data_IF_298187598632
#
_entry.id   IF_298187598632
#
_cell.length_a   1.000
_cell.length_b   1.000
_cell.length_c   1.000
_cell.angle_alpha   90.00
_cell.angle_beta   90.00
_cell.angle_gamma   90.00
#
_symmetry.space_group_name_H-M   'P 1'
#
loop_
_entity.id
_entity.type
_entity.pdbx_description
1 polymer ?
#
# COMPACT_ATOMS: atom_id res chain seq x y z
N UNK A 1 -27.34 -6.42 14.69
CA UNK A 1 -28.49 -5.87 15.46
C UNK A 1 -28.82 -4.85 14.66
N UNK A 2 -30.17 -4.65 13.45
CA UNK A 2 -30.17 -3.46 12.79
C UNK A 2 -29.97 -2.61 13.79
N UNK A 3 -29.24 -1.31 13.65
CA UNK A 3 -29.04 -0.18 14.38
C UNK A 3 -29.17 0.79 13.89
N UNK A 4 -30.72 1.75 13.61
CA UNK A 4 -30.48 3.29 12.56
C UNK A 4 -29.53 4.24 13.55
N UNK A 5 -28.70 4.82 12.89
CA UNK A 5 -28.26 5.68 14.17
C UNK A 5 -27.78 6.92 13.41
N UNK A 6 -28.39 7.99 12.97
CA UNK A 6 -28.55 9.42 12.09
C UNK A 6 -29.16 8.86 10.54
N UNK A 7 -28.33 9.38 9.90
CA UNK A 7 -28.08 8.74 8.13
C UNK A 7 -28.30 7.66 8.27
N UNK A 8 -27.36 6.15 9.29
CA UNK A 8 -26.56 5.19 8.59
C UNK A 8 -27.62 4.15 9.05
N UNK A 9 -27.39 3.43 8.59
CA UNK A 9 -28.45 2.23 8.98
C UNK A 9 -27.00 0.81 8.75
N UNK A 10 -27.20 0.33 10.14
CA UNK A 10 -25.51 -0.24 10.58
C UNK A 10 -26.06 -1.80 10.79
N UNK A 11 -25.43 -2.56 10.56
CA UNK A 11 -25.19 -3.97 11.35
C UNK A 11 -24.29 -4.00 12.69
N UNK A 12 -24.77 -3.28 14.11
CA UNK A 12 -23.61 -4.17 15.13
C UNK A 12 -23.65 -5.28 15.53
N UNK A 13 -22.24 -5.49 15.88
CA UNK A 13 -22.07 -6.97 16.29
C UNK A 13 -21.30 -6.64 17.55
N UNK A 14 -22.15 -6.72 18.71
CA UNK A 14 -21.25 -6.63 20.14
C UNK A 14 -20.96 -7.52 20.55
N UNK A 15 -19.42 -7.41 21.10
CA UNK A 15 -18.85 -8.89 21.85
C UNK A 15 -18.34 -8.31 23.06
N UNK A 16 -18.85 -9.21 24.58
CA UNK A 16 -18.33 -8.99 25.40
C UNK A 16 -16.93 -9.69 25.34
N UNK A 17 -16.17 -9.15 25.95
CA UNK A 17 -14.62 -9.79 25.81
C UNK A 17 -14.04 -9.09 27.34
N UNK A 18 -13.92 -9.67 28.42
CA UNK A 18 -13.20 -9.40 29.78
C UNK A 18 -11.87 -8.86 29.80
N UNK A 19 -11.32 -9.68 28.50
CA UNK A 19 -9.87 -9.42 28.20
C UNK A 19 -9.21 -8.48 27.99
N UNK A 20 -10.03 -7.91 27.40
CA UNK A 20 -9.57 -6.40 26.78
C UNK A 20 -9.08 -4.95 27.76
N UNK A 21 -8.39 -4.48 27.65
CA UNK A 21 -8.30 -3.54 27.98
C UNK A 21 -8.85 -2.16 27.49
N UNK A 22 -9.55 -1.77 26.36
CA UNK A 22 -10.11 -1.07 25.59
C UNK A 22 -11.54 -1.62 24.75
N UNK A 23 -12.11 -0.89 24.67
CA UNK A 23 -13.01 -1.00 23.31
C UNK A 23 -12.98 -0.33 22.24
N UNK A 24 -12.69 -1.44 21.49
CA UNK A 24 -12.25 -1.78 19.85
C UNK A 24 -13.42 -1.94 19.20
N UNK A 25 -13.41 -1.19 17.89
CA UNK A 25 -14.19 -0.78 16.83
C UNK A 25 -13.70 -1.58 15.39
N UNK A 26 -14.26 -2.42 14.72
CA UNK A 26 -14.13 -2.42 13.36
C UNK A 26 -15.76 -2.17 12.75
N UNK A 27 -15.17 -1.37 11.46
CA UNK A 27 -16.34 -1.23 10.23
C UNK A 27 -15.49 -1.60 8.93
N UNK A 28 -16.75 -2.40 8.05
CA UNK A 28 -16.40 -3.13 7.08
C UNK A 28 -17.93 -2.91 6.36
N UNK A 29 -17.88 -2.09 5.45
CA UNK A 29 -19.33 -1.60 4.99
C UNK A 29 -19.61 -0.76 6.37
N UNK A 30 -21.53 -1.17 6.29
CA UNK A 30 -22.43 -0.50 7.03
C UNK A 30 -22.52 -2.10 8.11
N UNK A 31 -21.57 -3.02 8.63
CA UNK A 31 -21.41 -4.06 9.51
C UNK A 31 -20.28 -3.37 10.68
N UNK A 32 -20.50 -3.09 11.59
CA UNK A 32 -19.67 -2.35 12.63
C UNK A 32 -20.25 -3.24 13.70
N UNK A 33 -18.24 -4.16 14.17
CA UNK A 33 -18.22 -4.63 15.18
C UNK A 33 -17.56 -4.10 16.47
N UNK A 34 -18.43 -3.93 17.65
CA UNK A 34 -17.84 -3.46 18.63
C UNK A 34 -17.46 -4.86 19.76
N UNK A 35 -15.52 -4.77 20.15
CA UNK A 35 -15.38 -5.58 20.93
C UNK A 35 -15.25 -5.10 22.45
N UNK A 36 -15.76 -5.46 23.37
CA UNK A 36 -15.50 -4.24 24.94
C UNK A 36 -15.20 -4.77 26.16
N UNK A 37 -14.48 -4.36 26.88
CA UNK A 37 -14.50 -5.06 28.18
C UNK A 37 -15.10 -5.24 29.13
N UNK A 38 -16.11 -3.64 28.95
CA UNK A 38 -17.60 -4.06 29.37
C UNK A 38 -18.61 -3.98 29.06
N UNK A 39 -20.05 -4.35 30.09
CA UNK A 39 -21.25 -4.79 29.39
C UNK A 39 -21.94 -3.43 28.91
N UNK A 40 -21.85 -3.42 26.75
CA UNK A 40 -22.43 -2.11 27.06
C UNK A 40 -24.19 -2.23 27.32
N UNK A 41 -24.80 -1.47 27.50
CA UNK A 41 -26.46 -1.04 27.23
C UNK A 41 -26.45 -0.14 26.17
N UNK A 42 -27.77 0.23 25.73
CA UNK A 42 -27.85 0.74 24.76
C UNK A 42 -27.51 2.32 24.85
N UNK A 43 -27.39 2.84 25.91
CA UNK A 43 -27.08 4.15 25.93
C UNK A 43 -25.68 4.21 26.09
N UNK A 44 -24.68 3.61 26.47
CA UNK A 44 -23.63 2.64 26.22
C UNK A 44 -23.14 3.10 24.74
N UNK A 45 -24.00 2.48 24.27
CA UNK A 45 -24.28 2.23 22.41
C UNK A 45 -24.27 3.41 21.80
N UNK A 46 -25.25 3.83 22.11
CA UNK A 46 -25.56 5.60 21.32
C UNK A 46 -24.45 6.53 21.73
N UNK A 47 -24.09 6.53 22.98
CA UNK A 47 -22.44 7.40 23.43
C UNK A 47 -21.35 7.50 22.80
N UNK A 48 -21.07 5.72 22.78
CA UNK A 48 -19.77 5.57 21.84
C UNK A 48 -20.22 5.55 20.34
N UNK A 49 -21.35 5.55 19.80
CA UNK A 49 -21.33 5.74 18.14
C UNK A 49 -21.07 6.99 18.21
N UNK A 50 -21.95 7.72 18.86
CA UNK A 50 -21.52 9.33 19.01
C UNK A 50 -19.90 10.14 18.47
N UNK A 51 -19.21 9.15 19.59
CA UNK A 51 -18.04 9.60 19.38
C UNK A 51 -17.17 9.39 18.05
N UNK A 52 -17.47 8.22 17.65
CA UNK A 52 -17.13 7.45 16.37
C UNK A 52 -17.45 7.89 15.38
N UNK A 53 -18.71 8.63 14.88
CA UNK A 53 -19.50 8.48 14.13
C UNK A 53 -19.06 9.44 12.79
N UNK A 54 -18.63 10.56 13.17
CA UNK A 54 -17.91 11.24 12.50
C UNK A 54 -16.76 10.37 11.40
N UNK A 55 -15.49 9.58 12.17
CA UNK A 55 -14.65 8.72 11.24
C UNK A 55 -15.39 7.78 10.51
N UNK A 56 -16.72 7.09 11.39
CA UNK A 56 -17.50 5.72 10.82
C UNK A 56 -18.06 6.32 9.67
N UNK A 57 -18.77 7.64 9.09
CA UNK A 57 -19.36 8.27 7.89
C UNK A 57 -18.48 8.35 7.01
N UNK A 58 -17.17 8.86 7.22
CA UNK A 58 -16.59 9.41 6.21
C UNK A 58 -15.39 7.35 5.60
N UNK A 59 -15.84 6.50 6.29
CA UNK A 59 -15.17 5.68 6.01
C UNK A 59 -16.38 4.79 5.21
N UNK A 60 -17.36 4.44 6.08
CA UNK A 60 -18.41 3.98 5.17
C UNK A 60 -18.36 4.85 4.09
N UNK A 61 -18.44 5.62 3.77
CA UNK A 61 -19.04 6.63 2.63
C UNK A 61 -17.42 6.45 1.40
N UNK A 62 -16.23 6.16 1.78
CA UNK A 62 -15.20 5.88 1.13
C UNK A 62 -15.22 4.28 0.23
N UNK A 63 -15.98 3.65 0.78
CA UNK A 63 -16.31 1.98 1.23
C UNK A 63 -16.88 1.83 -0.13
N UNK A 64 -18.49 2.62 0.32
CA UNK A 64 -19.31 2.68 -0.86
C UNK A 64 -19.27 3.55 -2.30
N UNK A 65 -18.26 4.22 -2.29
CA UNK A 65 -17.52 4.87 -3.54
C UNK A 65 -16.50 4.19 -3.93
N UNK A 66 -15.96 3.85 -2.96
CA UNK A 66 -14.74 2.78 -3.74
C UNK A 66 -15.65 1.20 -4.56
N UNK A 67 -17.24 0.82 -3.66
CA UNK A 67 -17.59 -0.90 -4.34
C UNK A 67 -18.49 -0.23 -5.38
N UNK A 68 -18.83 1.19 -5.49
CA UNK A 68 -19.12 1.74 -6.68
C UNK A 68 -18.21 2.00 -7.83
N UNK A 69 -17.23 2.27 -7.87
CA UNK A 69 -16.55 2.50 -8.85
C UNK A 69 -16.07 0.88 -9.34
N UNK A 70 -15.61 0.83 -10.63
CA UNK A 70 -14.60 -1.06 -11.10
C UNK A 70 -13.55 -0.83 -10.17
N UNK A 71 -13.50 -2.26 -9.62
CA UNK A 71 -11.78 -2.44 -8.91
C UNK A 71 -10.65 -2.02 -10.07
N UNK A 72 -9.77 -1.55 -9.82
CA UNK A 72 -8.99 -0.67 -10.76
C UNK A 72 -7.32 -1.00 -9.56
N UNK A 73 -6.49 -1.00 -10.46
CA UNK A 73 -4.97 -0.40 -9.64
C UNK A 73 -3.88 0.04 -10.66
N UNK A 74 -3.12 0.82 -9.94
CA UNK A 74 -2.36 1.45 -10.63
C UNK A 74 -1.17 0.71 -10.85
N UNK A 75 -0.64 0.59 -12.15
CA UNK A 75 0.51 -0.23 -12.30
C UNK A 75 1.82 0.61 -13.23
N UNK A 76 2.81 1.26 -13.02
CA UNK A 76 3.61 1.70 -13.99
C UNK A 76 3.20 3.57 -14.01
N UNK A 77 2.05 3.68 -12.86
CA UNK A 77 1.37 5.09 -13.27
C UNK A 77 0.31 5.05 -13.98
N UNK A 78 -0.29 3.85 -14.49
CA UNK A 78 -1.18 3.80 -15.31
C UNK A 78 -2.93 2.75 -15.11
N UNK A 79 -3.42 3.48 -14.56
CA UNK A 79 -4.81 2.89 -13.68
C UNK A 79 -5.40 1.49 -14.77
N UNK A 80 -5.47 0.33 -14.43
CA UNK A 80 -5.99 -1.24 -15.00
C UNK A 80 -6.90 -1.34 -13.93
N UNK A 81 -8.27 -1.71 -14.96
CA UNK A 81 -9.59 -2.67 -14.23
C UNK A 81 -8.85 -4.26 -13.91
N UNK A 82 -9.25 -4.34 -12.10
CA UNK A 82 -9.28 -6.01 -11.81
C UNK A 82 -10.22 -6.17 -12.28
N UNK A 83 -10.37 -7.66 -12.56
CA UNK A 83 -11.33 -8.85 -13.18
C UNK A 83 -10.40 -9.95 -12.44
N UNK A 84 -11.35 -10.58 -11.13
CA UNK A 84 -11.21 -11.26 -10.50
C UNK A 84 -12.16 -12.59 -11.08
N UNK A 85 -11.05 -14.22 -11.21
CA UNK A 85 -11.76 -15.07 -11.72
C UNK A 85 -11.87 -16.43 -11.05
N UNK A 86 -12.95 -17.00 -10.38
CA UNK A 86 -12.29 -18.18 -9.27
C UNK A 86 -11.66 -19.25 -10.57
N UNK A 87 -10.78 -19.90 -10.08
CA UNK A 87 -10.23 -20.69 -10.97
C UNK A 87 -9.83 -21.84 -10.13
N UNK A 88 -9.34 -23.45 -10.62
CA UNK A 88 -7.94 -23.99 -10.12
C UNK A 88 -7.06 -23.87 -9.88
N UNK A 89 -6.15 -22.86 -10.78
CA UNK A 89 -4.91 -22.07 -10.11
C UNK A 89 -4.64 -20.81 -9.71
N UNK A 90 -3.87 -20.10 -9.27
CA UNK A 90 -3.62 -18.64 -8.97
C UNK A 90 -2.91 -18.36 -10.07
N UNK A 91 -2.81 -17.28 -10.58
CA UNK A 91 -2.26 -16.56 -11.65
C UNK A 91 -2.86 -14.90 -12.08
N UNK A 92 -1.85 -13.74 -12.26
CA UNK A 92 -1.71 -12.58 -11.71
C UNK A 92 -1.75 -12.19 -13.40
N UNK A 93 -2.03 -11.77 -14.09
CA UNK A 93 -1.63 -11.78 -15.49
C UNK A 93 -2.44 -9.87 -16.54
N UNK A 94 -1.67 -9.08 -17.15
CA UNK A 94 -1.54 -7.77 -17.92
C UNK A 94 -2.41 -8.54 -19.31
N UNK A 95 -3.95 -8.35 -19.24
CA UNK A 95 -4.26 -8.60 -20.48
C UNK A 95 -5.64 -7.94 -21.27
N UNK A 96 -5.45 -7.47 -22.56
CA UNK A 96 -6.09 -6.22 -23.06
C UNK A 96 -6.48 -4.98 -21.96
N UNK A 97 -5.24 -4.64 -21.50
CA UNK A 97 -5.17 -3.36 -20.11
C UNK A 97 -6.02 -3.45 -19.33
N UNK A 98 -6.51 -4.94 -18.81
CA UNK A 98 -7.05 -5.33 -17.37
C UNK A 98 -6.02 -6.28 -16.66
N UNK A 99 -5.64 -6.54 -15.50
CA UNK A 99 -5.09 -7.32 -14.71
C UNK A 99 -6.55 -8.53 -14.41
N UNK A 100 -6.06 -9.46 -14.80
CA UNK A 100 -6.88 -10.71 -14.65
C UNK A 100 -6.33 -11.14 -13.31
N UNK A 101 -6.79 -12.04 -12.53
CA UNK A 101 -6.63 -12.55 -10.82
C UNK A 101 -7.09 -13.79 -11.72
N UNK A 102 -6.53 -14.91 -11.62
CA UNK A 102 -7.50 -16.22 -11.54
C UNK A 102 -6.80 -16.51 -10.30
N UNK A 103 -7.92 -17.01 -9.61
CA UNK A 103 -7.78 -17.55 -8.18
C UNK A 103 -8.55 -18.31 -7.76
N UNK A 104 -7.82 -19.50 -6.85
CA UNK A 104 -8.16 -20.23 -6.17
C UNK A 104 -9.22 -19.89 -4.56
N UNK A 105 -9.27 -18.97 -4.50
CA UNK A 105 -10.12 -18.21 -3.30
C UNK A 105 -10.16 -16.36 -3.12
N UNK A 106 -11.80 -16.33 -3.55
CA UNK A 106 -11.86 -15.22 -3.35
C UNK A 106 -11.77 -14.10 -2.55
N UNK A 107 -11.22 -14.42 -1.24
CA UNK A 107 -10.96 -13.75 0.06
C UNK A 107 -9.22 -12.92 -0.64
N UNK A 108 -10.09 -11.07 0.01
CA UNK A 108 -9.42 -9.88 -0.77
C UNK A 108 -8.37 -10.05 -0.12
N UNK A 109 -7.95 -10.74 1.03
CA UNK A 109 -6.07 -10.82 1.36
C UNK A 109 -5.70 -11.25 0.51
N UNK A 110 -6.36 -12.63 0.22
CA UNK A 110 -5.69 -13.71 -0.51
C UNK A 110 -5.48 -13.00 -2.01
N UNK A 111 -6.08 -12.10 -2.79
CA UNK A 111 -6.08 -11.81 -3.93
C UNK A 111 -4.93 -10.20 -4.21
N UNK A 112 -4.95 -9.50 -2.74
CA UNK A 112 -4.46 -8.80 -2.78
C UNK A 112 -2.44 -9.52 -2.77
N UNK A 113 -2.40 -10.35 -2.05
CA UNK A 113 -1.47 -11.10 -2.24
C UNK A 113 -0.69 -11.76 -3.68
N UNK A 114 -1.54 -12.32 -4.19
CA UNK A 114 -1.29 -12.32 -5.56
C UNK A 114 -1.07 -11.11 -6.23
N UNK A 115 -1.45 -10.17 -6.55
CA UNK A 115 -1.13 -9.00 -6.90
C UNK A 115 0.20 -8.38 -6.58
N UNK A 116 0.20 -8.19 -5.11
CA UNK A 116 1.78 -8.01 -4.73
C UNK A 116 2.78 -8.73 -5.03
N UNK A 117 2.97 -9.99 -5.48
CA UNK A 117 3.76 -11.24 -5.84
C UNK A 117 3.89 -10.61 -7.32
N UNK A 118 2.61 -10.44 -7.92
CA UNK A 118 2.97 -9.88 -9.61
C UNK A 118 3.65 -8.77 -9.54
N UNK A 119 3.68 -7.34 -8.52
CA UNK A 119 4.21 -6.47 -8.88
C UNK A 119 5.77 -6.75 -8.38
N UNK A 120 6.11 -7.27 -7.72
CA UNK A 120 7.49 -8.13 -7.06
C UNK A 120 8.29 -8.71 -8.51
N UNK A 121 7.34 -9.37 -9.40
CA UNK A 121 8.01 -9.48 -10.58
C UNK A 121 8.02 -8.61 -11.44
N UNK A 122 7.20 -8.22 -11.53
CA UNK A 122 7.36 -6.60 -13.08
C UNK A 122 8.30 -5.67 -11.93
N UNK A 123 8.35 -5.28 -11.18
CA UNK A 123 9.50 -4.88 -10.50
C UNK A 123 10.61 -5.01 -10.59
N UNK A 124 11.08 -6.51 -10.38
CA UNK A 124 12.03 -6.96 -10.75
C UNK A 124 12.77 -7.28 -12.34
N UNK A 125 11.63 -7.15 -13.28
CA UNK A 125 11.84 -6.89 -14.44
C UNK A 125 12.73 -5.75 -14.70
N UNK A 126 11.95 -5.04 -14.37
CA UNK A 126 12.25 -3.13 -14.02
C UNK A 126 13.48 -3.01 -13.86
N UNK A 127 13.93 -3.75 -12.93
CA UNK A 127 15.73 -3.89 -12.64
C UNK A 127 16.34 -4.39 -13.11
N UNK A 128 16.13 -5.88 -14.17
CA UNK A 128 16.77 -6.86 -14.96
C UNK A 128 17.05 -5.34 -16.37
N UNK A 129 16.24 -4.41 -17.00
CA UNK A 129 16.26 -3.74 -17.91
C UNK A 129 16.61 -2.30 -17.57
N UNK A 130 16.82 -1.94 -15.75
CA UNK A 130 17.50 -0.47 -15.68
C UNK A 130 19.02 -0.61 -14.39
N UNK A 131 18.45 -1.67 -13.98
CA UNK A 131 19.41 -1.16 -12.68
C UNK A 131 20.84 -0.90 -13.15
N UNK A 132 21.49 -1.53 -14.12
CA UNK A 132 22.70 -1.52 -14.64
C UNK A 132 23.31 0.53 -14.65
N UNK A 133 22.46 0.92 -15.65
CA UNK A 133 21.93 1.80 -16.06
C UNK A 133 22.09 2.86 -14.81
N UNK A 134 21.55 2.72 -13.95
CA UNK A 134 21.27 3.37 -12.47
C UNK A 134 22.34 3.51 -12.02
N UNK A 135 22.99 2.42 -11.88
CA UNK A 135 24.12 2.14 -11.16
C UNK A 135 25.02 2.58 -11.48
N UNK A 136 25.42 2.68 -12.99
CA UNK A 136 26.54 3.73 -13.81
C UNK A 136 26.60 4.96 -13.14
N UNK A 137 25.65 5.79 -12.31
CA UNK A 137 25.81 7.32 -12.08
C UNK A 137 26.51 7.16 -10.25
N UNK A 138 26.47 5.65 -9.69
CA UNK A 138 27.62 5.52 -8.74
C UNK A 138 29.02 5.12 -8.73
N UNK A 139 30.10 4.79 -9.65
CA UNK A 139 31.03 4.56 -9.95
C UNK A 139 31.82 3.86 -8.37
N UNK A 140 30.91 4.81 -7.39
CA UNK A 140 31.67 4.81 -5.78
C UNK A 140 31.34 3.36 -5.35
N UNK A 141 30.13 3.08 -5.65
CA UNK A 141 29.96 1.56 -5.14
C UNK A 141 30.20 0.65 -6.15
N UNK A 142 31.54 -0.26 -5.51
CA UNK A 142 32.31 -1.62 -5.74
C UNK A 142 31.30 -2.68 -5.61
N UNK A 143 30.60 -3.00 -4.62
CA UNK A 143 30.06 -4.11 -4.69
C UNK A 143 28.40 -3.48 -4.35
N UNK A 144 27.92 -3.98 -5.15
CA UNK A 144 26.24 -3.30 -5.54
C UNK A 144 25.54 -3.86 -3.96
N UNK A 145 24.21 -3.22 -3.64
CA UNK A 145 23.90 -3.59 -2.70
C UNK A 145 22.79 -4.86 -3.09
N UNK A 146 22.49 -6.18 -2.62
CA UNK A 146 20.98 -7.02 -2.98
C UNK A 146 20.15 -6.09 -2.76
N UNK A 147 19.40 -6.23 -3.87
CA UNK A 147 18.06 -5.84 -3.85
C UNK A 147 16.94 -6.79 -3.47
N UNK A 148 16.25 -6.59 -2.57
CA UNK A 148 14.51 -7.52 -2.18
C UNK A 148 13.17 -6.27 -2.14
N UNK A 149 12.32 -7.19 -2.18
CA UNK A 149 10.84 -7.07 -2.96
C UNK A 149 10.16 -7.36 -1.00
N UNK A 150 9.79 -6.21 -0.73
CA UNK A 150 8.46 -6.90 0.10
C UNK A 150 7.78 -5.68 0.61
N UNK A 151 6.68 -5.78 1.19
CA UNK A 151 5.72 -5.40 1.56
C UNK A 151 6.01 -4.36 2.93
N UNK A 152 5.77 -2.79 2.98
CA UNK A 152 6.06 -1.75 3.65
C UNK A 152 5.11 -1.12 4.18
N UNK A 153 4.86 -0.70 5.28
CA UNK A 153 3.66 0.26 5.49
C UNK A 153 3.85 2.03 5.61
N UNK A 154 4.78 2.38 6.03
CA UNK A 154 5.63 3.39 5.92
C UNK A 154 6.71 4.29 5.06
N UNK A 155 7.31 3.02 4.26
CA UNK A 155 8.40 3.77 3.48
C UNK A 155 8.28 2.73 2.18
N UNK A 156 8.97 3.60 1.38
CA UNK A 156 9.21 2.95 -0.35
C UNK A 156 10.51 1.92 -0.63
N UNK A 157 11.20 2.57 0.18
CA UNK A 157 12.48 1.72 0.20
C UNK A 157 13.32 1.88 2.32
N UNK A 158 14.07 0.65 1.93
CA UNK A 158 15.54 1.12 2.87
C UNK A 158 16.57 0.28 2.78
N UNK A 159 17.93 1.49 2.76
CA UNK A 159 18.91 0.72 3.09
C UNK A 159 19.72 0.00 4.06
N UNK A 160 19.97 -1.25 4.56
CA UNK A 160 21.01 -1.54 5.40
C UNK A 160 22.15 -1.88 5.50
N UNK A 161 22.83 -1.32 5.84
CA UNK A 161 24.68 -1.10 6.04
C UNK A 161 25.19 -2.46 6.23
N UNK A 162 24.35 -2.82 6.59
CA UNK A 162 25.15 -4.21 7.50
C UNK A 162 25.05 -5.42 6.79
N UNK A 163 23.87 -5.61 6.13
CA UNK A 163 24.30 -6.82 5.01
C UNK A 163 23.67 -6.28 3.91
N UNK A 164 24.61 -5.18 3.37
CA UNK A 164 24.50 -4.41 2.09
C UNK A 164 22.92 -4.97 1.38
N UNK A 165 22.54 -4.07 1.95
CA UNK A 165 20.65 -4.88 1.39
C UNK A 165 19.85 -3.34 0.77
N UNK A 166 19.31 -3.83 0.14
CA UNK A 166 18.18 -2.93 -0.15
C UNK A 166 16.72 -3.42 -0.37
N UNK A 167 15.89 -2.99 0.66
CA UNK A 167 14.48 -3.24 0.52
C UNK A 167 13.55 -2.37 0.07
N UNK A 168 12.93 -2.88 -1.13
CA UNK A 168 11.97 -2.17 -1.37
C UNK A 168 10.53 -2.10 -1.10
N UNK A 169 9.70 -1.55 -1.38
CA UNK A 169 8.22 -1.74 -1.20
C UNK A 169 7.67 -2.07 -2.36
N UNK A 170 6.94 -3.26 -2.80
CA UNK A 170 6.20 -3.56 -3.61
C UNK A 170 5.22 -2.85 -4.39
N UNK A 171 4.38 -2.02 -3.27
CA UNK A 171 3.52 -0.69 -3.77
C UNK A 171 4.21 0.15 -4.74
N UNK A 172 5.75 0.26 -4.50
CA UNK A 172 6.07 1.02 -6.01
C UNK A 172 5.82 1.08 -7.07
N UNK A 173 5.37 -0.36 -7.48
CA UNK A 173 5.11 -0.07 -9.05
C UNK A 173 3.84 -0.05 -9.12
N UNK A 174 3.02 0.77 -8.73
CA UNK A 174 1.59 1.92 -8.39
C UNK A 174 2.51 2.95 -9.04
N UNK A 175 3.81 3.27 -9.10
CA UNK A 175 4.23 4.69 -9.50
C UNK A 175 4.75 4.65 -10.99
N UNK A 176 4.79 5.74 -11.57
CA UNK A 176 5.24 6.02 -13.10
C UNK A 176 6.86 5.70 -12.68
N UNK A 177 7.50 5.47 -13.77
CA UNK A 177 8.95 4.50 -13.92
C UNK A 177 9.38 5.35 -13.11
N UNK A 178 9.72 6.87 -13.70
CA UNK A 178 10.44 7.76 -12.70
C UNK A 178 10.87 7.85 -11.74
N UNK A 179 9.37 7.85 -11.09
CA UNK A 179 9.15 7.87 -9.27
C UNK A 179 9.92 6.64 -9.00
N UNK A 180 9.93 5.65 -9.83
CA UNK A 180 10.56 4.34 -9.08
C UNK A 180 12.21 4.04 -8.79
N UNK A 181 12.83 4.97 -10.26
CA UNK A 181 14.00 5.08 -10.53
C UNK A 181 14.57 6.01 -9.89
N UNK A 182 13.69 7.00 -9.43
CA UNK A 182 14.11 8.13 -7.79
C UNK A 182 14.24 7.57 -6.21
N UNK A 183 13.06 6.12 -6.65
CA UNK A 183 13.54 5.35 -4.90
C UNK A 183 14.79 4.65 -4.67
N UNK A 184 14.87 4.39 -6.08
CA UNK A 184 16.03 3.09 -6.05
C UNK A 184 17.14 3.92 -5.99
N UNK A 185 17.08 5.05 -7.04
CA UNK A 185 18.39 6.00 -7.00
C UNK A 185 18.28 6.70 -5.19
N UNK A 186 17.37 7.06 -4.64
CA UNK A 186 17.37 7.19 -3.26
C UNK A 186 18.21 6.24 -1.88
N UNK A 187 17.88 4.91 -2.28
CA UNK A 187 18.32 3.70 -1.33
C UNK A 187 20.09 3.90 -2.12
N UNK A 188 20.30 3.78 -3.54
CA UNK A 188 21.73 3.38 -3.62
C UNK A 188 22.56 4.84 -2.77
N UNK A 189 21.99 5.70 -3.21
CA UNK A 189 22.81 7.01 -2.21
C UNK A 189 23.03 6.86 -0.84
N UNK A 190 22.49 6.06 0.06
CA UNK A 190 22.40 5.86 1.09
C UNK A 190 23.90 4.78 1.34
N UNK A 191 24.27 4.08 0.15
CA UNK A 191 25.59 3.33 0.26
C UNK A 191 26.56 4.19 0.83
N UNK A 192 26.18 5.69 0.03
CA UNK A 192 27.58 6.50 0.47
C UNK A 192 26.80 7.34 1.35
N UNK A 193 26.17 7.75 1.82
CA UNK A 193 25.98 8.64 2.48
C UNK A 193 24.72 8.40 3.19
N UNK A 194 24.51 8.54 4.45
CA UNK A 194 23.44 7.61 5.36
C UNK A 194 22.54 8.70 5.85
N UNK A 195 22.97 9.93 5.92
CA UNK A 195 22.24 11.30 6.11
C UNK A 195 22.04 11.88 4.90
N UNK A 196 20.45 12.37 4.73
CA UNK A 196 19.99 13.41 3.82
C UNK A 196 20.63 14.68 3.72
N UNK A 197 21.84 14.93 3.89
CA UNK A 197 22.66 16.47 3.89
C UNK A 197 22.66 16.85 2.09
N UNK A 198 23.84 17.88 1.97
CA UNK A 198 23.66 18.67 0.87
C UNK A 198 24.54 17.49 0.15
N UNK A 199 25.70 16.73 0.10
CA UNK A 199 26.11 15.63 -0.78
C UNK A 199 25.51 14.92 -0.98
N UNK A 200 24.38 14.29 -0.18
CA UNK A 200 23.25 13.74 -0.45
C UNK A 200 22.48 13.58 -1.85
N UNK A 201 22.38 15.09 -1.77
CA UNK A 201 21.29 15.88 -2.71
C UNK A 201 22.00 15.86 -3.79
N UNK A 202 22.97 16.49 -4.04
CA UNK A 202 24.26 16.52 -4.91
C UNK A 202 24.11 15.11 -5.51
N UNK A 203 24.52 14.30 -5.00
CA UNK A 203 24.38 12.80 -5.59
C UNK A 203 23.33 12.21 -6.19
N UNK A 204 22.32 12.56 -5.46
CA UNK A 204 21.13 12.31 -5.79
C UNK A 204 20.90 13.25 -7.15
N UNK A 205 20.92 14.09 -7.58
CA UNK A 205 20.46 15.12 -8.35
C UNK A 205 21.12 14.66 -9.88
N UNK A 206 22.23 13.81 -9.54
CA UNK A 206 23.20 13.25 -10.71
C UNK A 206 22.20 12.78 -11.53
N UNK A 207 21.87 11.65 -10.97
CA UNK A 207 20.67 10.59 -11.34
C UNK A 207 19.22 11.34 -11.62
N UNK A 208 18.41 11.97 -10.68
CA UNK A 208 17.29 12.67 -10.81
C UNK A 208 17.51 14.07 -10.90
N UNK A 209 17.69 15.03 -11.80
CA UNK A 209 17.99 16.46 -11.52
C UNK A 209 16.77 16.70 -10.69
N UNK A 210 16.41 17.99 -9.51
CA UNK A 210 15.85 18.49 -9.13
C UNK A 210 14.98 17.02 -8.55
N UNK A 211 15.83 16.06 -7.71
CA UNK A 211 15.33 15.09 -7.01
C UNK A 211 14.50 15.28 -5.43
N UNK A 212 15.13 16.75 -5.05
CA UNK A 212 13.97 17.15 -3.61
C UNK A 212 12.47 17.34 -4.40
N UNK A 213 12.24 18.22 -5.22
CA UNK A 213 11.02 18.81 -6.08
C UNK A 213 10.28 17.24 -6.40
N UNK A 214 10.97 16.24 -6.97
CA UNK A 214 10.35 14.81 -7.21
C UNK A 214 9.71 14.24 -5.99
N UNK A 215 10.52 14.02 -5.26
CA UNK A 215 10.25 13.63 -3.73
C UNK A 215 8.37 14.19 -3.30
N UNK A 216 8.60 15.54 -2.95
CA UNK A 216 7.75 15.99 -2.98
C UNK A 216 6.42 16.04 -3.50
N UNK A 217 6.08 15.85 -4.99
CA UNK A 217 5.44 15.37 -6.03
C UNK A 217 5.06 14.26 -5.91
N UNK A 218 5.95 13.02 -5.48
CA UNK A 218 5.69 11.52 -4.92
C UNK A 218 5.05 11.49 -4.26
N UNK A 219 4.95 12.54 -2.78
CA UNK A 219 3.88 12.51 -0.97
C UNK A 219 3.14 12.83 -1.64
N UNK A 220 2.60 13.48 -2.52
CA UNK A 220 1.13 13.91 -2.84
C UNK A 220 0.38 13.25 -4.09
N UNK A 221 1.21 12.35 -4.37
CA UNK A 221 -0.21 11.20 -5.52
C UNK A 221 -0.88 10.45 -4.14
N UNK A 222 -2.03 10.42 -4.48
CA UNK A 222 -2.62 9.45 -4.14
C UNK A 222 -3.69 8.62 -5.03
N UNK A 223 -3.59 7.12 -4.95
CA UNK A 223 -3.81 6.41 -5.75
C UNK A 223 -5.22 5.73 -4.94
N UNK A 224 -6.21 5.43 -5.30
CA UNK A 224 -7.54 4.57 -4.54
C UNK A 224 -7.50 3.39 -5.09
N UNK A 225 -6.24 2.89 -5.13
CA UNK A 225 -6.33 1.40 -5.44
C UNK A 225 -7.09 0.15 -5.23
N UNK A 226 -7.84 -0.62 -5.70
CA UNK A 226 -8.37 -1.58 -4.73
C UNK A 226 -7.79 -2.32 -4.13
N UNK A 227 -6.39 -3.09 -3.98
CA UNK A 227 -5.72 -3.42 -3.01
C UNK A 227 -4.90 -2.74 -2.07
#
# INVERSE_FOLDING_TARGET
>A
MKYRYKDLDLELIYNYKPQNKHTYLRAKGNVVTINSFKRFNEADVNRFLESVYPKLKVQIKREEVITSKRPSIHIFGVERLVITKIDSFDDVSLINDNIIIHTTNMDYSYNKMLVYNYYANLLKKFLDDNYKKILAFFPEIKIPPTIHFNTMKTAYGKYNKKDNSITLAVTICKYHFEYIKLIIAHELTHCLYMNHQDEFYRRLNKVIPNAKRYQHMLRKIQYNDYF
#
